data_IF_284168156976
#
_entry.id   IF_284168156976
#
_cell.length_a   1.000
_cell.length_b   1.000
_cell.length_c   1.000
_cell.angle_alpha   90.00
_cell.angle_beta   90.00
_cell.angle_gamma   90.00
#
_symmetry.space_group_name_H-M   'P 1'
#
loop_
_entity.id
_entity.type
_entity.pdbx_description
1 polymer ?
#
# COMPACT_ATOMS: atom_id res chain seq x y z
N UNK A 1 7.34 -45.79 -13.75
CA UNK A 1 6.48 -45.62 -12.21
C UNK A 1 4.53 -45.95 -12.62
N UNK A 2 4.05 -46.49 -12.13
CA UNK A 2 2.63 -46.37 -12.31
C UNK A 2 2.11 -45.24 -11.69
N UNK A 3 0.90 -44.39 -12.72
CA UNK A 3 0.46 -43.12 -12.50
C UNK A 3 -0.46 -43.25 -11.09
N UNK A 4 -0.72 -44.64 -10.62
CA UNK A 4 -1.39 -45.11 -9.14
C UNK A 4 -0.54 -44.42 -8.27
N UNK A 5 1.11 -45.05 -7.96
CA UNK A 5 1.58 -44.71 -7.54
C UNK A 5 2.19 -43.29 -7.10
N UNK A 6 2.27 -42.46 -8.32
CA UNK A 6 2.41 -41.16 -8.46
C UNK A 6 1.21 -40.14 -8.30
N UNK A 7 0.07 -40.83 -8.19
CA UNK A 7 -1.18 -40.17 -7.41
C UNK A 7 -1.51 -39.99 -5.96
N UNK A 8 -0.73 -41.08 -5.36
CA UNK A 8 -1.15 -41.74 -4.14
C UNK A 8 0.26 -40.31 -3.52
N UNK A 9 1.25 -40.44 -4.28
CA UNK A 9 2.58 -39.64 -3.37
C UNK A 9 2.37 -38.25 -3.73
N UNK A 10 1.45 -37.54 -4.91
CA UNK A 10 1.30 -36.52 -4.71
C UNK A 10 -0.29 -35.97 -4.07
N UNK A 11 -0.76 -36.69 -3.43
CA UNK A 11 -1.74 -36.58 -2.75
C UNK A 11 -1.44 -36.39 -1.36
N UNK A 12 -0.37 -37.48 -0.64
CA UNK A 12 0.23 -37.29 0.67
C UNK A 12 1.42 -35.78 0.61
N UNK A 13 1.82 -35.55 -0.31
CA UNK A 13 2.36 -34.30 -0.40
C UNK A 13 1.78 -33.15 -0.54
N UNK A 14 0.85 -32.94 -0.59
CA UNK A 14 -0.22 -31.92 -0.82
C UNK A 14 -1.36 -31.62 0.47
N UNK A 15 -1.38 -33.13 0.99
CA UNK A 15 -1.58 -33.24 2.77
C UNK A 15 -0.93 -32.76 3.43
N UNK A 16 0.67 -33.15 3.63
CA UNK A 16 1.73 -32.22 4.61
C UNK A 16 1.91 -30.75 4.51
N UNK A 17 1.92 -30.26 3.19
CA UNK A 17 1.81 -29.13 2.80
C UNK A 17 0.53 -28.13 3.43
N UNK A 18 -0.37 -28.63 3.43
CA UNK A 18 -1.67 -28.35 4.08
C UNK A 18 -1.54 -28.31 5.62
N UNK A 19 -1.25 -29.02 6.24
CA UNK A 19 -0.86 -29.12 7.43
C UNK A 19 -0.09 -28.89 8.06
N UNK A 20 1.40 -28.33 7.63
CA UNK A 20 2.41 -27.39 7.41
C UNK A 20 1.91 -25.81 7.50
N UNK A 21 1.18 -25.67 6.67
CA UNK A 21 0.73 -24.35 5.87
C UNK A 21 -0.38 -23.35 7.32
N UNK A 22 -1.10 -24.51 8.13
CA UNK A 22 -2.25 -24.32 8.69
C UNK A 22 -1.44 -24.24 9.77
N UNK A 23 -0.26 -24.99 10.46
CA UNK A 23 0.24 -24.96 11.36
C UNK A 23 1.47 -23.11 11.41
N UNK A 24 1.84 -22.94 10.36
CA UNK A 24 2.92 -22.05 9.72
C UNK A 24 1.83 -20.48 10.77
N UNK A 25 0.80 -20.16 9.71
CA UNK A 25 -0.22 -19.67 9.67
C UNK A 25 -1.05 -19.34 11.27
N UNK A 26 -1.07 -20.48 11.89
CA UNK A 26 -1.74 -20.57 12.90
C UNK A 26 -0.72 -19.84 14.52
N UNK A 27 0.75 -19.86 13.79
CA UNK A 27 1.48 -19.28 14.57
C UNK A 27 2.28 -18.07 14.16
N UNK A 28 1.79 -17.54 13.38
CA UNK A 28 1.62 -16.40 13.00
C UNK A 28 0.88 -15.21 13.48
N UNK A 29 -0.47 -16.04 13.27
CA UNK A 29 -1.34 -15.40 14.36
C UNK A 29 -1.33 -14.95 15.87
N UNK A 30 -0.74 -16.29 16.24
CA UNK A 30 -0.37 -15.87 17.82
C UNK A 30 0.33 -15.02 18.05
N UNK A 31 1.61 -15.15 17.49
CA UNK A 31 2.36 -14.08 17.41
C UNK A 31 1.74 -12.40 16.80
N UNK A 32 1.45 -12.19 16.13
CA UNK A 32 0.79 -10.97 16.31
C UNK A 32 -0.49 -10.74 17.45
N UNK A 33 -0.63 -11.65 17.69
CA UNK A 33 -1.98 -11.61 19.15
C UNK A 33 -1.26 -11.06 20.26
N UNK A 34 0.18 -11.64 20.60
CA UNK A 34 0.91 -11.47 21.42
C UNK A 34 1.11 -10.43 21.47
N UNK A 35 1.62 -9.24 20.01
CA UNK A 35 2.40 -8.13 20.18
C UNK A 35 1.14 -7.49 19.88
N UNK A 36 -0.14 -7.67 20.03
CA UNK A 36 -1.01 -6.71 20.08
C UNK A 36 -1.17 -6.71 21.72
N UNK A 37 -1.07 -7.60 22.23
CA UNK A 37 -1.14 -7.49 23.49
C UNK A 37 -0.28 -6.13 24.51
N UNK A 38 0.80 -6.75 24.21
CA UNK A 38 2.19 -5.91 24.60
C UNK A 38 2.05 -4.42 24.36
N UNK A 39 1.84 -4.04 23.01
CA UNK A 39 1.37 -2.90 22.85
C UNK A 39 0.22 -1.88 23.24
N UNK A 40 -0.75 -2.77 23.67
CA UNK A 40 -2.14 -2.57 24.75
C UNK A 40 -1.60 -2.47 26.05
N UNK A 41 -0.59 -3.08 26.43
CA UNK A 41 -0.27 -2.70 27.89
C UNK A 41 0.90 -1.77 28.36
N UNK A 42 1.89 -1.62 27.20
CA UNK A 42 2.54 -0.37 27.04
C UNK A 42 2.12 1.04 27.32
N UNK A 43 0.39 1.46 26.37
CA UNK A 43 -0.52 1.98 26.19
C UNK A 43 -1.11 2.43 27.66
N UNK A 44 -1.75 1.37 27.87
CA UNK A 44 -2.55 1.05 29.53
C UNK A 44 -0.99 1.44 30.80
N UNK A 45 -0.40 1.12 30.96
CA UNK A 45 1.10 1.57 31.60
C UNK A 45 1.64 2.59 31.58
N UNK A 46 1.91 3.67 30.52
CA UNK A 46 1.93 5.13 29.87
C UNK A 46 1.03 6.09 30.64
N UNK A 47 -0.29 5.69 30.14
CA UNK A 47 -2.00 6.34 30.64
C UNK A 47 -2.07 6.66 32.19
N UNK A 48 -1.51 4.98 33.10
CA UNK A 48 -1.25 5.31 34.17
C UNK A 48 -0.60 6.10 35.43
N UNK A 49 0.91 6.14 34.26
CA UNK A 49 2.31 6.71 35.21
C UNK A 49 1.71 7.79 35.19
N UNK A 50 1.19 8.69 33.28
CA UNK A 50 1.03 10.26 33.45
C UNK A 50 -0.37 10.53 34.45
N UNK A 51 -1.18 9.72 35.01
CA UNK A 51 -2.65 10.23 35.36
C UNK A 51 -1.59 9.97 36.73
N UNK A 52 -1.54 9.12 37.70
CA UNK A 52 -0.50 9.14 38.83
C UNK A 52 0.48 9.99 38.88
N UNK A 53 1.63 10.64 37.96
CA UNK A 53 2.20 11.91 38.33
C UNK A 53 1.42 13.10 38.33
N UNK A 54 0.52 13.01 37.41
CA UNK A 54 -0.55 14.09 37.67
C UNK A 54 -1.52 14.31 38.96
N UNK A 55 -2.16 13.17 39.45
CA UNK A 55 -2.79 13.30 40.46
C UNK A 55 -1.75 13.94 42.08
N UNK A 56 -0.39 13.13 41.64
CA UNK A 56 0.24 13.65 42.71
C UNK A 56 0.89 14.95 42.94
N UNK A 57 1.12 15.56 41.36
CA UNK A 57 1.19 16.95 41.72
C UNK A 57 -0.45 18.18 42.20
N UNK A 58 -1.12 17.29 41.67
CA UNK A 58 -2.40 18.22 41.87
C UNK A 58 -2.29 18.00 43.49
N UNK A 59 -2.32 16.98 44.05
CA UNK A 59 -2.08 16.71 45.64
C UNK A 59 -1.36 18.33 46.48
N UNK A 60 -0.12 17.91 45.93
CA UNK A 60 0.97 19.15 46.39
C UNK A 60 0.25 20.47 46.43
N UNK A 61 -0.49 20.71 45.16
CA UNK A 61 -0.99 22.07 45.03
C UNK A 61 -1.95 22.50 45.66
N UNK A 62 -2.70 21.20 46.29
CA UNK A 62 -3.56 21.32 47.04
C UNK A 62 -3.41 21.73 48.64
N UNK A 63 -2.20 20.91 48.88
CA UNK A 63 -1.31 21.14 50.39
C UNK A 63 -0.77 22.62 50.47
N UNK A 64 -0.27 22.69 49.27
CA UNK A 64 0.06 24.49 49.46
C UNK A 64 -0.82 25.49 49.83
N UNK A 65 -1.89 25.49 48.90
CA UNK A 65 -3.12 26.18 48.76
C UNK A 65 -3.73 25.92 50.14
N UNK A 66 -3.78 24.92 50.69
CA UNK A 66 -4.25 25.05 52.08
C UNK A 66 -3.54 25.53 53.14
N UNK A 67 -2.20 25.63 53.08
CA UNK A 67 -1.10 26.07 53.96
C UNK A 67 -1.43 27.70 53.39
N UNK A 68 -1.19 28.00 52.53
CA UNK A 68 -1.24 29.86 52.05
C UNK A 68 -2.51 30.21 52.75
N UNK A 69 -3.82 29.39 52.42
CA UNK A 69 -4.83 29.90 52.94
C UNK A 69 -4.94 29.95 54.62
N UNK A 70 -4.31 29.38 55.27
CA UNK A 70 -4.34 29.48 56.79
C UNK A 70 -3.76 30.52 57.06
N UNK A 71 -2.52 30.60 56.64
CA UNK A 71 -1.59 31.63 56.68
C UNK A 71 -2.12 32.93 56.98
N UNK A 72 -2.81 33.20 55.49
CA UNK A 72 -4.06 34.21 55.61
C UNK A 72 -5.23 34.45 55.84
N UNK A 73 -5.42 33.27 56.68
CA UNK A 73 -6.40 33.47 57.70
C UNK A 73 -5.68 33.87 59.35
N UNK A 74 -4.65 33.17 59.44
CA UNK A 74 -3.79 33.84 60.61
C UNK A 74 -3.03 35.06 60.66
N UNK A 75 -2.86 35.86 59.44
CA UNK A 75 -2.56 37.04 59.04
C UNK A 75 -3.52 38.00 59.62
N UNK A 76 -4.82 37.72 58.78
CA UNK A 76 -6.02 38.41 58.54
C UNK A 76 -6.04 38.71 60.17
N UNK A 77 -6.24 37.53 61.21
CA UNK A 77 -6.90 37.23 62.48
C UNK A 77 -5.77 38.46 63.60
N UNK A 78 -4.54 38.27 62.95
CA UNK A 78 -3.54 39.43 63.67
C UNK A 78 -3.61 40.45 63.37
N UNK A 79 -4.24 41.53 62.00
CA UNK A 79 -4.71 42.22 61.84
C UNK A 79 -5.14 43.05 62.64
N UNK A 80 -6.28 42.22 63.54
CA UNK A 80 -7.52 42.49 64.33
C UNK A 80 -7.40 42.37 65.43
N UNK A 81 -6.36 42.58 65.61
CA UNK A 81 -5.74 42.33 67.55
C UNK A 81 -5.40 44.16 67.72
N UNK A 82 -5.82 44.50 68.91
CA UNK A 82 -5.37 45.61 70.10
C UNK A 82 -4.09 45.53 70.41
N UNK A 83 -3.44 44.12 70.70
CA UNK A 83 -2.17 43.87 71.43
C UNK A 83 -0.89 43.88 70.57
N UNK A 84 -0.48 45.01 70.35
CA UNK A 84 0.37 45.58 69.60
C UNK A 84 2.21 44.68 70.15
N UNK A 85 2.44 43.93 71.08
CA UNK A 85 3.35 43.47 71.40
C UNK A 85 3.07 42.05 71.10
N UNK A 86 1.75 41.53 71.33
CA UNK A 86 1.27 40.16 70.48
C UNK A 86 1.58 40.52 68.95
N UNK A 87 1.09 41.25 68.78
CA UNK A 87 1.37 41.90 66.58
C UNK A 87 2.87 41.65 66.93
N UNK A 88 3.85 42.25 66.96
CA UNK A 88 5.14 42.26 66.38
C UNK A 88 5.85 41.04 67.21
N UNK A 89 5.76 40.44 68.22
CA UNK A 89 6.04 39.01 68.16
C UNK A 89 5.91 37.90 67.05
N UNK A 90 4.49 37.80 67.13
CA UNK A 90 3.81 36.90 65.97
C UNK A 90 4.28 37.24 64.53
N UNK A 91 4.18 38.26 64.32
CA UNK A 91 4.46 38.96 62.82
C UNK A 91 5.47 38.63 62.12
N UNK A 92 6.39 38.76 63.23
CA UNK A 92 8.00 37.79 62.90
C UNK A 92 8.21 36.70 62.61
N UNK A 93 6.92 35.43 62.50
CA UNK A 93 6.99 34.21 63.22
C UNK A 93 6.22 34.01 61.39
N UNK A 94 5.02 34.93 61.22
CA UNK A 94 3.96 34.33 60.99
C UNK A 94 4.19 35.27 59.04
N UNK A 95 5.72 36.01 59.15
CA UNK A 95 5.39 37.34 57.93
C UNK A 95 7.27 36.61 57.27
N UNK A 96 7.65 35.04 57.63
CA UNK A 96 8.75 34.86 56.98
C UNK A 96 7.75 33.56 56.02
N UNK A 97 8.13 34.26 54.75
CA UNK A 97 8.11 33.93 53.94
C UNK A 97 8.59 32.31 53.28
N UNK A 98 7.52 31.21 53.48
CA UNK A 98 8.70 30.03 53.55
C UNK A 98 9.35 30.38 52.34
N UNK A 99 10.58 29.85 52.02
CA UNK A 99 11.59 29.86 51.10
C UNK A 99 10.28 29.01 49.86
N UNK A 100 9.94 29.69 49.09
CA UNK A 100 9.35 28.96 47.75
C UNK A 100 10.14 27.48 47.41
N UNK A 101 9.73 26.65 48.08
CA UNK A 101 10.47 25.46 47.28
C UNK A 101 10.23 25.62 45.86
N UNK A 102 11.13 25.87 44.73
CA UNK A 102 10.93 25.65 43.82
C UNK A 102 10.21 24.91 43.10
N UNK A 103 8.78 25.20 42.81
CA UNK A 103 8.16 24.56 41.82
C UNK A 103 8.47 24.27 41.06
N UNK A 104 8.66 23.23 40.72
CA UNK A 104 9.22 22.96 39.25
C UNK A 104 8.02 23.35 38.28
N UNK A 105 8.08 24.68 37.42
CA UNK A 105 7.47 24.63 36.39
C UNK A 105 6.77 23.71 35.48
N UNK A 106 5.46 23.48 35.70
CA UNK A 106 4.79 22.27 35.31
C UNK A 106 4.28 22.77 33.92
N UNK A 107 5.14 22.91 33.06
CA UNK A 107 5.02 22.78 31.23
C UNK A 107 3.57 21.52 30.99
N UNK A 108 2.76 21.59 30.71
CA UNK A 108 1.24 20.87 30.32
C UNK A 108 2.18 20.79 29.14
N UNK A 109 2.12 19.31 28.70
CA UNK A 109 2.05 19.16 26.95
C UNK A 109 1.37 19.11 26.26
N UNK A 110 0.57 20.22 25.65
CA UNK A 110 -0.86 19.97 25.25
C UNK A 110 -1.42 18.99 24.29
N UNK A 111 0.04 18.27 23.83
CA UNK A 111 0.12 17.44 22.75
C UNK A 111 0.06 15.88 23.51
N UNK A 112 -1.23 15.95 24.07
CA UNK A 112 -1.51 14.72 24.88
C UNK A 112 -2.50 13.77 23.87
N UNK A 113 -1.68 13.13 22.96
CA UNK A 113 -2.32 12.30 21.81
C UNK A 113 -1.10 11.29 21.17
N UNK A 114 -2.49 9.90 21.73
CA UNK A 114 -1.30 8.98 21.14
C UNK A 114 -1.54 8.67 19.26
N UNK A 115 -1.61 9.51 19.40
CA UNK A 115 -1.72 9.93 17.44
C UNK A 115 -0.34 9.12 16.47
N UNK A 116 0.64 9.70 17.37
CA UNK A 116 1.63 8.75 16.85
C UNK A 116 1.55 7.23 16.36
N UNK A 117 1.29 7.00 17.26
CA UNK A 117 1.00 5.37 18.16
C UNK A 117 -0.14 4.48 17.31
N UNK A 118 -1.13 5.63 17.02
CA UNK A 118 -2.29 4.61 16.11
C UNK A 118 -1.68 5.20 14.33
N UNK A 119 -0.69 6.07 14.56
CA UNK A 119 0.24 6.03 12.78
C UNK A 119 0.91 5.37 12.62
N UNK A 120 1.50 4.47 12.97
CA UNK A 120 2.58 3.79 13.27
C UNK A 120 1.72 2.31 13.50
N UNK A 121 0.80 1.90 14.11
CA UNK A 121 -0.15 0.71 13.43
C UNK A 121 -0.58 0.48 12.73
N UNK A 122 -1.34 1.99 12.33
CA UNK A 122 -1.95 1.84 10.89
C UNK A 122 -0.80 1.68 9.80
N UNK A 123 0.06 1.96 9.65
CA UNK A 123 1.59 1.81 8.91
C UNK A 123 1.92 0.72 8.99
N UNK A 124 2.43 -0.11 10.09
CA UNK A 124 1.97 -1.86 9.96
C UNK A 124 0.75 -2.81 9.65
N UNK A 125 -0.27 -1.92 9.77
CA UNK A 125 -1.16 -2.69 8.63
C UNK A 125 -1.26 -2.58 7.79
N UNK A 126 -0.86 -1.71 6.71
CA UNK A 126 -0.86 -1.28 5.01
C UNK A 126 0.85 -2.37 4.81
N UNK A 127 1.68 -2.75 5.72
CA UNK A 127 2.82 -2.86 5.64
C UNK A 127 2.84 -4.58 5.58
N UNK A 128 1.81 -5.07 6.69
CA UNK A 128 1.79 -6.44 6.29
C UNK A 128 0.58 -6.54 5.32
N UNK A 129 -0.63 -6.03 4.55
CA UNK A 129 -1.23 -5.94 3.63
C UNK A 129 -0.81 -6.00 2.10
N UNK A 130 0.10 -5.57 2.07
CA UNK A 130 0.85 -5.23 1.49
C UNK A 130 2.12 -6.76 1.00
N UNK A 131 2.68 -6.67 2.06
CA UNK A 131 3.35 -8.25 1.91
C UNK A 131 2.70 -9.63 2.25
N UNK A 132 1.43 -9.47 2.72
CA UNK A 132 0.74 -11.03 2.64
C UNK A 132 -0.01 -11.04 1.12
N UNK A 133 0.14 -10.03 0.36
CA UNK A 133 -0.55 -9.66 -0.71
C UNK A 133 0.48 -10.62 -1.66
N UNK A 134 1.82 -9.70 -1.87
CA UNK A 134 3.13 -10.40 -2.62
C UNK A 134 3.39 -11.49 -2.53
N UNK A 135 3.34 -12.24 -1.15
CA UNK A 135 3.54 -13.59 -0.92
C UNK A 135 2.53 -14.70 -1.38
N UNK A 136 1.22 -13.97 -1.15
CA UNK A 136 0.01 -15.09 -1.47
C UNK A 136 0.33 -15.24 -2.82
N UNK A 137 0.94 -14.63 -3.84
CA UNK A 137 1.29 -14.67 -5.11
C UNK A 137 2.14 -15.56 -5.06
N UNK A 138 3.30 -15.44 -4.47
CA UNK A 138 4.46 -16.37 -4.45
C UNK A 138 4.08 -17.40 -3.89
N UNK A 139 3.07 -18.01 -3.10
CA UNK A 139 2.79 -19.36 -2.56
C UNK A 139 1.87 -19.94 -3.66
N UNK A 140 1.09 -18.70 -4.26
CA UNK A 140 -0.20 -19.77 -4.83
C UNK A 140 0.70 -20.04 -6.93
N UNK A 141 1.74 -19.17 -6.78
CA UNK A 141 2.91 -19.50 -7.99
C UNK A 141 3.68 -20.99 -7.64
N UNK A 142 4.11 -20.93 -6.74
CA UNK A 142 4.67 -22.18 -6.35
C UNK A 142 3.42 -23.49 -6.08
N UNK A 143 2.56 -23.25 -5.66
CA UNK A 143 1.43 -24.17 -5.52
C UNK A 143 0.97 -24.88 -7.31
N UNK A 144 0.89 -24.23 -8.02
CA UNK A 144 0.18 -23.91 -9.25
C UNK A 144 1.90 -24.73 -10.43
N UNK A 145 3.07 -25.10 -9.69
CA UNK A 145 4.50 -25.60 -9.75
C UNK A 145 4.37 -26.79 -9.73
N UNK A 146 3.40 -27.15 -9.39
CA UNK A 146 3.47 -28.78 -8.06
C UNK A 146 2.84 -29.31 -9.49
N UNK A 147 2.51 -29.54 -10.81
CA UNK A 147 1.96 -30.12 -11.92
C UNK A 147 2.37 -31.66 -11.91
N UNK A 148 2.02 -32.89 -12.01
CA UNK A 148 1.89 -33.98 -12.05
C UNK A 148 1.62 -34.11 -13.98
N UNK A 149 1.00 -33.12 -14.56
CA UNK A 149 0.84 -33.32 -15.75
C UNK A 149 0.87 -31.60 -16.28
N UNK A 150 1.94 -31.46 -17.27
CA UNK A 150 2.22 -30.39 -17.72
C UNK A 150 1.11 -29.80 -18.82
N UNK A 151 0.53 -28.75 -18.75
CA UNK A 151 -1.02 -28.39 -19.58
C UNK A 151 0.37 -28.03 -20.67
N UNK A 152 -0.11 -28.44 -22.41
CA UNK A 152 0.54 -27.47 -23.63
C UNK A 152 0.31 -26.19 -23.19
N UNK A 153 1.19 -25.29 -24.08
CA UNK A 153 1.30 -23.88 -24.02
C UNK A 153 -0.17 -24.01 -24.63
N UNK A 154 -0.81 -22.97 -24.52
CA UNK A 154 -2.26 -22.38 -25.20
C UNK A 154 -1.85 -21.89 -26.92
N UNK A 155 -2.67 -22.70 -27.89
CA UNK A 155 -1.99 -21.82 -29.03
C UNK A 155 -3.46 -21.63 -29.95
N UNK A 156 -4.86 -22.38 -29.33
CA UNK A 156 -5.94 -21.46 -29.92
C UNK A 156 -6.76 -20.40 -29.17
N UNK A 157 -7.39 -19.29 -29.33
CA UNK A 157 -8.29 -18.34 -29.07
C UNK A 157 -9.15 -18.87 -27.23
N UNK A 158 -9.86 -20.11 -27.95
CA UNK A 158 -10.46 -21.09 -26.74
C UNK A 158 -9.90 -21.43 -25.67
N UNK A 159 -8.40 -22.17 -25.89
CA UNK A 159 -7.79 -22.66 -25.22
C UNK A 159 -6.70 -20.91 -24.27
N UNK A 160 -6.99 -19.59 -24.99
CA UNK A 160 -6.01 -18.60 -23.92
C UNK A 160 -7.69 -18.39 -23.37
N UNK A 161 -8.97 -18.10 -23.81
CA UNK A 161 -9.76 -17.96 -23.00
C UNK A 161 -9.94 -18.45 -21.67
N UNK A 162 -9.27 -19.64 -21.58
CA UNK A 162 -9.00 -20.23 -20.35
C UNK A 162 -8.94 -19.76 -19.32
N UNK A 163 -7.83 -18.61 -19.30
CA UNK A 163 -7.30 -17.89 -18.27
C UNK A 163 -7.96 -16.72 -18.87
N UNK A 164 -9.17 -16.51 -19.14
CA UNK A 164 -9.30 -15.08 -19.34
C UNK A 164 -9.59 -14.32 -17.61
N UNK A 165 -9.29 -13.10 -17.91
CA UNK A 165 -9.14 -12.18 -16.70
C UNK A 165 -9.79 -10.83 -17.04
N UNK A 166 -10.98 -10.54 -16.07
CA UNK A 166 -11.29 -8.88 -16.44
C UNK A 166 -10.98 -7.99 -15.43
N UNK A 167 -10.27 -7.07 -16.01
CA UNK A 167 -9.59 -5.60 -15.76
C UNK A 167 -10.30 -4.76 -15.83
N UNK A 168 -10.25 -3.44 -15.23
CA UNK A 168 -10.56 -2.05 -14.79
C UNK A 168 -9.63 -1.19 -14.74
N UNK A 169 -9.93 -0.06 -15.55
CA UNK A 169 -8.75 0.94 -15.26
C UNK A 169 -9.38 1.59 -13.85
N UNK A 170 -7.55 1.98 -13.49
CA UNK A 170 -7.71 2.61 -12.19
C UNK A 170 -7.82 4.44 -12.24
N UNK A 171 -9.13 5.07 -12.09
CA UNK A 171 -9.15 6.45 -12.23
C UNK A 171 -8.21 7.41 -11.34
N UNK A 172 -7.94 6.39 -10.16
CA UNK A 172 -6.71 7.30 -9.21
C UNK A 172 -5.09 7.33 -9.91
N UNK A 173 -5.01 6.13 -10.98
CA UNK A 173 -3.34 6.00 -11.37
C UNK A 173 -3.84 7.26 -12.80
N UNK A 174 -4.76 6.78 -13.59
CA UNK A 174 -4.99 7.74 -14.44
C UNK A 174 -3.81 9.12 -14.73
N UNK A 175 -3.51 9.75 -15.61
CA UNK A 175 -3.15 10.90 -16.11
C UNK A 175 -4.46 11.99 -16.25
N UNK A 176 -4.31 13.32 -16.05
CA UNK A 176 -5.76 14.48 -16.11
C UNK A 176 -6.27 14.06 -17.69
N UNK A 177 -5.25 13.93 -18.78
CA UNK A 177 -5.55 14.56 -20.20
C UNK A 177 -6.31 12.42 -20.71
N UNK A 178 -6.35 11.65 -19.67
CA UNK A 178 -7.23 10.34 -20.10
C UNK A 178 -8.67 10.43 -19.03
N UNK A 179 -9.34 10.31 -20.37
CA UNK A 179 -11.02 10.08 -19.94
C UNK A 179 -11.24 8.79 -20.54
N UNK A 180 -11.45 8.19 -18.91
CA UNK A 180 -12.14 6.88 -18.54
C UNK A 180 -13.62 6.96 -18.69
N UNK A 181 -14.22 5.06 -19.53
CA UNK A 181 -15.84 5.17 -19.75
C UNK A 181 -15.99 4.02 -19.98
N UNK A 182 -17.63 4.02 -20.16
CA UNK A 182 -17.95 2.40 -19.84
C UNK A 182 -17.50 1.43 -18.98
N UNK A 183 -17.69 2.16 -17.52
CA UNK A 183 -17.16 0.94 -16.37
C UNK A 183 -15.98 0.97 -16.03
N UNK A 184 -14.75 2.14 -16.45
CA UNK A 184 -13.63 1.82 -16.88
C UNK A 184 -12.80 1.16 -17.55
N UNK A 185 -13.71 0.34 -18.44
CA UNK A 185 -13.40 -0.15 -19.93
C UNK A 185 -12.90 0.33 -20.53
N UNK A 186 -12.67 1.40 -20.88
CA UNK A 186 -12.16 2.38 -22.27
C UNK A 186 -11.32 3.32 -21.62
N UNK A 187 -10.11 3.69 -22.00
CA UNK A 187 -9.50 4.89 -22.33
C UNK A 187 -9.62 5.56 -23.52
N UNK A 188 -9.21 7.30 -23.48
CA UNK A 188 -9.70 7.76 -24.73
C UNK A 188 -8.60 9.15 -24.21
N UNK A 189 -7.77 9.26 -24.86
CA UNK A 189 -7.17 10.51 -24.63
C UNK A 189 -7.64 11.82 -25.40
N UNK A 190 -7.88 12.89 -23.93
CA UNK A 190 -8.49 14.21 -24.39
C UNK A 190 -7.86 15.42 -24.21
N UNK A 191 -7.91 16.53 -24.48
CA UNK A 191 -6.90 17.68 -24.71
C UNK A 191 -7.55 18.56 -23.33
N UNK A 192 -9.16 18.35 -23.15
CA UNK A 192 -9.62 18.66 -21.79
C UNK A 192 -8.82 17.74 -20.62
N UNK A 193 -8.52 18.63 -19.26
CA UNK A 193 -8.28 18.11 -18.50
C UNK A 193 -9.12 17.33 -17.57
N UNK A 194 -9.39 16.46 -17.13
CA UNK A 194 -10.48 15.33 -16.33
C UNK A 194 -10.32 15.99 -14.73
N UNK A 195 -11.79 16.33 -14.44
CA UNK A 195 -11.79 16.62 -13.04
C UNK A 195 -11.64 15.33 -12.44
N UNK A 196 -10.18 14.88 -12.11
CA UNK A 196 -9.48 13.45 -11.24
C UNK A 196 -9.60 14.14 -9.76
N UNK A 197 -10.20 13.69 -8.66
CA UNK A 197 -9.12 14.22 -7.61
C UNK A 197 -7.75 14.18 -7.27
N UNK A 198 -7.34 14.98 -6.63
CA UNK A 198 -5.71 14.66 -6.14
C UNK A 198 -5.13 13.27 -5.69
N UNK A 199 -4.28 12.41 -6.47
CA UNK A 199 -4.20 11.22 -5.68
C UNK A 199 -2.41 10.97 -6.24
N UNK A 200 -1.96 10.32 -4.80
CA UNK A 200 -0.46 10.57 -5.39
C UNK A 200 -0.07 9.51 -6.13
N UNK A 201 -1.06 8.15 -6.89
CA UNK A 201 -0.31 7.27 -7.48
C UNK A 201 -0.77 7.97 -8.49
N UNK A 202 -1.67 9.05 -9.01
CA UNK A 202 -1.61 9.54 -10.42
C UNK A 202 -0.20 9.92 -11.06
N UNK A 203 -0.30 9.26 -12.19
CA UNK A 203 0.78 9.90 -13.03
C UNK A 203 0.62 11.19 -13.70
N UNK A 204 1.26 12.48 -13.74
CA UNK A 204 1.85 13.52 -13.62
C UNK A 204 2.21 13.90 -14.92
N UNK A 205 3.18 13.48 -15.67
CA UNK A 205 3.87 14.16 -16.66
C UNK A 205 3.59 12.81 -18.03
N UNK A 206 3.46 11.75 -17.70
CA UNK A 206 2.99 10.60 -18.93
C UNK A 206 1.54 10.31 -19.04
N UNK A 207 1.17 10.31 -20.44
CA UNK A 207 -0.37 10.00 -20.59
C UNK A 207 -0.96 8.27 -20.32
N UNK A 208 -0.23 7.76 -18.84
CA UNK A 208 -0.50 6.39 -18.66
C UNK A 208 -1.78 6.56 -17.61
N UNK A 209 -2.22 5.21 -17.26
CA UNK A 209 -3.12 4.49 -16.60
C UNK A 209 -2.69 3.28 -15.78
N UNK A 210 -2.69 2.78 -15.08
CA UNK A 210 -2.90 1.27 -14.16
C UNK A 210 -4.03 0.65 -14.40
N UNK A 211 -4.56 -0.61 -14.23
CA UNK A 211 -5.63 -1.43 -14.18
C UNK A 211 -5.79 -1.58 -12.24
N UNK A 212 -6.86 -1.78 -11.76
CA UNK A 212 -7.02 -2.10 -10.63
C UNK A 212 -6.93 -3.17 -10.11
N UNK A 213 -6.60 -3.76 -10.36
CA UNK A 213 -7.01 -5.77 -10.53
C UNK A 213 -5.18 -5.54 -10.85
N UNK A 214 -4.55 -6.36 -10.30
CA UNK A 214 -3.35 -7.38 -10.45
C UNK A 214 -3.83 -8.69 -11.41
N UNK A 215 -2.51 -8.83 -11.63
CA UNK A 215 -2.19 -10.59 -12.38
C UNK A 215 -1.59 -11.50 -11.37
N UNK A 216 -2.63 -12.74 -11.19
CA UNK A 216 -2.03 -13.67 -10.62
C UNK A 216 -2.34 -14.73 -11.31
N UNK A 217 -0.96 -15.85 -11.14
CA UNK A 217 -0.90 -16.90 -12.17
C UNK A 217 -0.73 -16.88 -13.73
N UNK A 218 -1.76 -17.27 -14.31
CA UNK A 218 -2.32 -17.43 -15.56
C UNK A 218 -3.13 -16.52 -16.46
N UNK A 219 -3.13 -15.43 -16.79
CA UNK A 219 -4.19 -14.53 -17.22
C UNK A 219 -4.30 -13.86 -18.62
N UNK A 220 -5.14 -13.85 -19.20
CA UNK A 220 -5.61 -13.89 -20.53
C UNK A 220 -6.62 -12.27 -20.68
N UNK A 221 -6.15 -11.84 -21.54
CA UNK A 221 -6.98 -10.74 -21.46
C UNK A 221 -6.75 -10.03 -23.36
N UNK A 222 -7.96 -9.45 -23.83
CA UNK A 222 -7.97 -8.58 -25.04
C UNK A 222 -8.30 -7.10 -24.91
N UNK A 223 -7.89 -6.63 -26.05
CA UNK A 223 -8.03 -5.04 -26.14
C UNK A 223 -8.49 -4.72 -27.35
N UNK A 224 -9.14 -3.68 -28.14
CA UNK A 224 -9.53 -2.76 -28.41
C UNK A 224 -8.62 -1.52 -28.77
N UNK A 225 -7.47 -1.40 -29.62
CA UNK A 225 -7.37 -0.26 -29.62
C UNK A 225 -7.15 0.58 -31.17
N UNK A 226 -6.73 2.37 -31.16
CA UNK A 226 -6.47 2.71 -32.38
C UNK A 226 -5.84 3.92 -31.76
N UNK A 227 -5.07 4.52 -32.83
CA UNK A 227 -4.10 5.35 -33.15
C UNK A 227 -2.35 5.32 -32.58
N UNK A 228 -2.23 5.30 -31.74
CA UNK A 228 -0.79 5.02 -31.17
C UNK A 228 -0.88 4.69 -29.72
N UNK A 229 -0.38 3.72 -29.23
CA UNK A 229 -0.96 2.40 -27.74
C UNK A 229 0.22 2.31 -27.82
N UNK A 230 0.46 1.87 -26.23
CA UNK A 230 1.45 0.97 -25.47
C UNK A 230 0.18 0.45 -24.31
N UNK A 231 0.55 -1.15 -24.80
CA UNK A 231 -0.10 -1.94 -23.53
C UNK A 231 1.14 -1.97 -22.70
N UNK A 232 1.24 -2.17 -21.53
CA UNK A 232 2.04 -2.25 -20.16
C UNK A 232 1.90 -3.72 -19.70
N UNK A 233 2.81 -3.76 -18.68
CA UNK A 233 2.59 -4.85 -17.43
C UNK A 233 3.74 -4.06 -16.77
N UNK A 234 3.14 -3.60 -15.34
CA UNK A 234 4.34 -2.88 -14.61
C UNK A 234 4.09 -3.65 -13.27
N UNK A 235 4.74 -3.57 -12.50
CA UNK A 235 5.14 -3.61 -10.86
C UNK A 235 4.27 -2.39 -10.60
N UNK A 236 3.60 -1.89 -8.84
CA UNK A 236 2.61 -1.15 -8.71
C UNK A 236 3.78 0.32 -8.23
N UNK A 237 4.63 -0.33 -7.51
CA UNK A 237 5.61 0.55 -7.16
C UNK A 237 6.68 1.49 -8.62
N UNK A 238 5.99 1.11 -9.24
CA UNK A 238 6.98 2.53 -10.55
C UNK A 238 6.16 3.73 -9.88
N UNK A 239 7.21 4.47 -10.79
CA UNK A 239 7.34 6.08 -9.98
C UNK A 239 6.04 6.84 -10.92
N UNK A 240 5.38 7.49 -10.05
CA UNK A 240 3.98 8.33 -10.62
C UNK A 240 4.72 9.39 -10.99
N UNK A 241 5.53 9.95 -10.22
CA UNK A 241 6.13 11.54 -10.54
C UNK A 241 7.17 12.20 -11.24
N UNK A 242 7.25 13.07 -12.53
CA UNK A 242 8.12 13.34 -13.09
C UNK A 242 7.80 12.92 -14.61
N UNK A 243 8.69 13.48 -15.60
CA UNK A 243 8.64 13.28 -17.16
C UNK A 243 10.38 12.31 -17.31
N UNK A 244 10.88 11.29 -16.35
CA UNK A 244 11.82 11.00 -16.62
C UNK A 244 11.53 9.36 -16.70
N UNK A 245 12.54 8.58 -17.13
CA UNK A 245 12.57 7.14 -17.41
C UNK A 245 11.92 6.15 -16.17
N UNK A 246 12.11 6.78 -15.03
CA UNK A 246 11.91 6.11 -13.78
C UNK A 246 9.98 5.95 -13.80
N UNK A 247 9.34 6.31 -14.64
CA UNK A 247 7.89 7.16 -14.65
C UNK A 247 7.30 6.42 -16.01
N UNK A 248 7.85 6.02 -16.78
CA UNK A 248 7.73 5.67 -18.05
C UNK A 248 7.56 4.22 -18.50
N UNK A 249 6.14 3.45 -18.72
CA UNK A 249 6.42 2.22 -19.16
C UNK A 249 7.43 2.18 -20.03
N UNK A 250 8.02 0.61 -20.06
CA UNK A 250 9.23 -0.03 -20.78
C UNK A 250 10.89 0.83 -20.61
N UNK A 251 10.72 2.12 -19.92
CA UNK A 251 11.92 2.97 -19.79
C UNK A 251 12.92 2.09 -18.48
N UNK A 252 12.43 1.74 -17.96
CA UNK A 252 12.71 0.76 -16.64
C UNK A 252 12.59 -0.20 -16.23
N UNK A 253 13.13 -0.89 -14.88
CA UNK A 253 13.15 -2.35 -14.94
C UNK A 253 12.11 -2.87 -14.32
N UNK A 254 11.17 -1.86 -13.74
CA UNK A 254 9.67 -2.39 -13.34
C UNK A 254 8.70 -2.39 -14.15
N UNK A 255 9.05 -2.27 -15.51
CA UNK A 255 7.85 -2.21 -16.61
C UNK A 255 8.71 -2.30 -17.83
N UNK A 256 6.90 -3.26 -18.99
CA UNK A 256 7.57 -4.11 -19.63
C UNK A 256 6.01 -3.07 -20.75
N UNK A 257 6.17 -2.93 -21.92
CA UNK A 257 5.31 -2.40 -23.40
C UNK A 257 5.37 -2.75 -24.39
N UNK A 258 4.84 -3.01 -25.15
CA UNK A 258 4.33 -3.25 -26.45
C UNK A 258 3.78 -1.81 -26.95
N UNK A 259 4.24 -1.67 -27.83
CA UNK A 259 4.31 -0.42 -28.59
C UNK A 259 2.98 -0.58 -29.74
N UNK A 260 1.99 -0.32 -30.02
CA UNK A 260 1.48 -0.38 -31.49
C UNK A 260 1.27 1.08 -31.96
N UNK A 261 1.27 0.86 -33.15
CA UNK A 261 1.14 1.57 -34.20
C UNK A 261 0.79 1.04 -35.83
N UNK A 262 -0.20 1.68 -35.83
CA UNK A 262 -0.53 1.26 -37.86
C UNK A 262 0.85 0.50 -38.79
N UNK A 263 1.66 1.28 -38.29
CA UNK A 263 3.19 1.19 -39.29
C UNK A 263 3.86 0.00 -38.75
N UNK A 264 3.93 0.11 -37.15
CA UNK A 264 4.79 -1.16 -36.38
C UNK A 264 4.74 -1.42 -34.91
N UNK A 265 5.10 -2.53 -34.73
CA UNK A 265 5.15 -2.96 -33.46
C UNK A 265 6.57 -2.91 -32.93
N UNK A 266 6.36 -2.14 -31.85
CA UNK A 266 7.85 -2.58 -30.76
C UNK A 266 7.90 -3.07 -29.64
N UNK A 267 8.47 -3.71 -29.50
CA UNK A 267 8.81 -4.17 -27.74
C UNK A 267 9.91 -3.21 -27.11
N UNK A 268 9.15 -3.06 -25.18
CA UNK A 268 10.62 -2.26 -25.06
C UNK A 268 10.48 -2.42 -23.24
N UNK A 269 11.78 -2.98 -22.90
CA UNK A 269 11.99 -2.68 -21.28
C UNK A 269 13.67 -2.86 -20.86
N UNK A 270 13.57 -1.53 -19.95
CA UNK A 270 14.87 -1.27 -19.67
C UNK A 270 15.35 -0.15 -20.66
N UNK A 271 14.68 1.01 -21.39
CA UNK A 271 14.91 1.20 -22.59
C UNK A 271 15.56 0.70 -23.58
N UNK A 272 15.11 -0.36 -23.50
CA UNK A 272 16.02 -1.34 -24.95
C UNK A 272 14.76 -1.75 -25.87
N UNK A 273 14.80 -1.19 -26.62
CA UNK A 273 13.40 -1.31 -27.65
C UNK A 273 13.68 -2.03 -28.92
N UNK A 274 13.03 -3.20 -29.35
CA UNK A 274 13.03 -4.31 -30.20
C UNK A 274 11.73 -4.03 -31.12
N UNK A 275 12.35 -3.61 -32.36
CA UNK A 275 11.27 -3.83 -33.68
C UNK A 275 11.13 -4.91 -33.87
N UNK A 276 9.50 -5.35 -34.23
CA UNK A 276 9.26 -6.49 -34.34
C UNK A 276 8.42 -6.85 -35.95
N UNK A 277 8.94 -5.88 -36.39
CA UNK A 277 8.58 -5.80 -38.09
C UNK A 277 7.53 -6.37 -38.24
N UNK A 278 6.51 -6.16 -37.78
CA UNK A 278 5.54 -6.36 -37.67
C UNK A 278 4.67 -5.68 -38.04
N UNK A 279 3.55 -5.36 -39.07
CA UNK A 279 2.17 -4.66 -39.81
C UNK A 279 1.23 -4.81 -38.99
N UNK A 280 0.22 -3.97 -38.21
CA UNK A 280 -1.16 -3.82 -37.67
C UNK A 280 -1.86 -4.66 -38.55
N UNK A 281 -2.37 -6.02 -38.65
CA UNK A 281 -3.68 -6.36 -39.43
C UNK A 281 -5.10 -6.35 -38.78
N UNK A 282 -5.12 -5.96 -37.68
CA UNK A 282 -6.16 -6.05 -36.49
C UNK A 282 -6.19 -4.95 -35.66
N UNK A 283 -7.00 -4.17 -35.27
CA UNK A 283 -7.11 -3.48 -34.03
C UNK A 283 -7.27 -4.13 -32.64
N UNK A 284 -6.82 -5.64 -32.52
CA UNK A 284 -7.46 -6.30 -31.54
C UNK A 284 -6.38 -7.24 -30.77
N UNK A 285 -6.12 -7.03 -29.95
CA UNK A 285 -4.50 -7.91 -29.51
C UNK A 285 -4.97 -8.71 -28.27
N UNK A 286 -4.62 -9.86 -28.17
CA UNK A 286 -4.38 -10.51 -27.00
C UNK A 286 -3.25 -10.44 -26.22
N UNK A 287 -3.09 -10.22 -24.81
CA UNK A 287 -1.99 -10.46 -24.41
C UNK A 287 -2.85 -11.73 -23.78
N UNK A 288 -1.67 -12.86 -23.17
CA UNK A 288 -1.22 -13.75 -22.03
C UNK A 288 -0.13 -13.67 -21.37
N UNK A 289 -0.37 -13.46 -20.00
CA UNK A 289 0.78 -13.72 -19.20
C UNK A 289 0.53 -14.65 -18.10
N UNK A 290 1.97 -15.53 -18.38
CA UNK A 290 1.85 -16.55 -17.48
C UNK A 290 3.23 -15.81 -16.46
N UNK A 291 2.72 -15.96 -15.03
CA UNK A 291 3.83 -15.36 -14.54
C UNK A 291 5.40 -15.68 -14.03
N UNK A 292 5.39 -17.24 -14.58
CA UNK A 292 6.66 -17.77 -14.81
C UNK A 292 7.18 -18.09 -16.33
N UNK A 293 6.55 -18.27 -17.43
CA UNK A 293 6.77 -18.28 -18.38
C UNK A 293 7.17 -17.40 -19.28
N UNK A 294 6.40 -15.76 -18.56
CA UNK A 294 6.57 -14.37 -19.38
C UNK A 294 5.27 -14.06 -19.81
N UNK A 295 5.60 -13.16 -20.90
CA UNK A 295 4.64 -12.61 -21.56
C UNK A 295 4.33 -13.01 -22.82
N UNK A 296 3.52 -13.50 -23.11
CA UNK A 296 2.95 -13.33 -24.64
C UNK A 296 2.19 -13.05 -25.01
N UNK A 297 2.31 -12.16 -26.74
CA UNK A 297 1.39 -10.85 -27.00
C UNK A 297 0.43 -12.07 -28.61
N UNK A 298 -0.82 -11.61 -28.76
CA UNK A 298 -0.85 -12.64 -30.13
C UNK A 298 -1.41 -11.30 -31.08
N UNK A 299 -2.06 -11.64 -32.07
CA UNK A 299 -3.05 -10.83 -33.09
C UNK A 299 -4.27 -11.63 -32.84
N UNK A 300 -5.40 -10.73 -33.41
CA UNK A 300 -6.72 -11.53 -33.47
C UNK A 300 -6.83 -12.70 -34.26
N UNK A 301 -6.04 -12.98 -35.04
CA UNK A 301 -5.61 -14.52 -35.81
C UNK A 301 -4.91 -15.33 -34.85
N UNK A 302 -4.29 -15.04 -33.86
CA UNK A 302 -3.45 -16.00 -32.74
C UNK A 302 -2.18 -16.37 -33.21
N UNK A 303 -1.60 -15.19 -34.37
CA UNK A 303 -0.25 -15.24 -34.50
C UNK A 303 0.45 -14.35 -33.27
N UNK A 304 1.48 -15.18 -32.61
CA UNK A 304 2.46 -14.82 -31.80
C UNK A 304 3.36 -13.39 -32.49
N UNK A 305 2.75 -12.49 -31.75
CA UNK A 305 3.37 -11.30 -31.87
C UNK A 305 5.11 -10.85 -31.30
N UNK A 306 5.17 -10.98 -30.11
CA UNK A 306 6.09 -11.25 -29.32
C UNK A 306 6.19 -12.15 -28.19
N UNK A 307 7.38 -12.62 -27.89
CA UNK A 307 6.97 -13.44 -26.47
C UNK A 307 8.13 -13.07 -25.55
N UNK A 308 8.12 -12.77 -24.50
CA UNK A 308 9.13 -12.28 -23.07
C UNK A 308 9.54 -13.01 -22.42
N UNK A 309 10.74 -13.93 -22.43
CA UNK A 309 10.72 -14.57 -21.02
C UNK A 309 11.48 -14.28 -19.70
N UNK A 310 11.13 -13.92 -18.76
CA UNK A 310 11.58 -13.06 -17.37
C UNK A 310 11.00 -13.84 -16.31
N UNK A 311 11.52 -13.66 -15.04
CA UNK A 311 11.06 -13.73 -13.91
C UNK A 311 10.85 -12.63 -12.90
N UNK A 312 9.41 -12.77 -13.13
CA UNK A 312 9.01 -10.99 -12.33
C UNK A 312 8.84 -11.57 -10.58
N UNK A 313 9.47 -10.30 -9.99
CA UNK A 313 9.75 -10.30 -8.59
C UNK A 313 8.54 -9.53 -7.66
N UNK A 314 7.89 -9.09 -8.19
CA UNK A 314 6.37 -8.53 -7.82
C UNK A 314 5.29 -8.25 -8.37
N UNK A 315 4.23 -8.10 -7.83
CA UNK A 315 2.67 -7.97 -8.42
C UNK A 315 2.66 -7.53 -9.58
N UNK A 316 2.67 -7.91 -10.81
CA UNK A 316 1.96 -7.14 -12.07
C UNK A 316 0.52 -6.49 -11.89
N UNK A 317 0.60 -5.77 -12.79
CA UNK A 317 -0.27 -4.79 -12.96
C UNK A 317 -0.57 -4.03 -14.45
N UNK A 318 -1.59 -4.49 -15.02
CA UNK A 318 -2.13 -4.12 -16.70
C UNK A 318 -1.87 -2.65 -16.68
N UNK A 319 -1.10 -2.06 -17.59
CA UNK A 319 -1.43 -0.42 -17.96
C UNK A 319 -1.59 -0.26 -18.95
N UNK A 320 -2.00 1.16 -19.64
CA UNK A 320 -2.09 1.68 -21.14
C UNK A 320 -1.07 2.71 -20.63
N UNK A 321 -0.51 3.57 -22.08
CA UNK A 321 -0.16 4.85 -22.25
C UNK A 321 -0.54 5.34 -23.75
N UNK A 322 -1.30 6.33 -23.91
CA UNK A 322 -1.95 6.84 -25.13
C UNK A 322 -1.27 7.85 -25.92
N UNK A 323 -0.84 8.30 -27.11
CA UNK A 323 -1.00 9.22 -27.57
C UNK A 323 -2.29 10.19 -27.81
N UNK A 324 -2.00 11.08 -28.21
CA UNK A 324 -3.38 12.26 -29.01
C UNK A 324 -4.14 11.58 -29.49
N UNK A 325 -5.42 11.25 -29.66
CA UNK A 325 -6.35 11.00 -30.50
C UNK A 325 -6.55 9.44 -30.35
N UNK A 326 -6.08 8.73 -29.55
CA UNK A 326 -5.99 7.23 -29.60
C UNK A 326 -6.83 6.93 -28.13
N UNK A 327 -7.10 5.69 -28.53
CA UNK A 327 -8.02 5.00 -27.59
C UNK A 327 -7.19 3.34 -27.46
N UNK A 328 -8.16 3.18 -26.46
CA UNK A 328 -8.09 1.73 -25.75
C UNK A 328 -9.61 1.46 -25.08
N UNK A 329 -9.74 -0.03 -25.60
CA UNK A 329 -10.78 -0.74 -24.63
C UNK A 329 -10.84 -2.30 -24.06
N UNK A 330 -11.03 -2.60 -23.08
CA UNK A 330 -10.67 -3.63 -22.63
C UNK A 330 -11.89 -4.31 -22.96
N UNK A 331 -11.88 -5.98 -23.56
CA UNK A 331 -12.83 -6.26 -24.14
C UNK A 331 -13.90 -7.39 -22.95
#
# INVERSE_FOLDING_TARGET
MDIMSVCVSYQSSAQTAVEDSEMIFTEMIRTIERRCSEVKEQIRAQEKAEVSRAEEHLKRLEQEIAELKWRDADLKQLLLTDDHVHFLKTFQSVSELPKSKDLPCISVNKSLSFEAVRRSVSTLQRQLEDFSNLEAMTISAAVTEVQAILPSEPTTREEFLQYSCHFTLDSNTAHRQLHLSEGNRRVEYRIELQSYPDNPDRFDEWWQVLCRECVSGCCYWEIEWSGLVYIAVSYKNISRKGGNDNSFFGSNGQSWRLRLSSSSYSFCHKNKEIDLSLVASSNRIGVYLDYRAGIYSTSDTMTLLHRVQTTFTHTLYPGFWLDAGSSVKLV
#
